data_IF_088998542952
#
_entry.id   IF_088998542952
#
_cell.length_a   1.000
_cell.length_b   1.000
_cell.length_c   1.000
_cell.angle_alpha   90.00
_cell.angle_beta   90.00
_cell.angle_gamma   90.00
#
_symmetry.space_group_name_H-M   'P 1'
#
loop_
_entity.id
_entity.type
_entity.pdbx_description
1 polymer ?
#
# COMPACT_ATOMS: atom_id res chain seq x y z
N UNK A 1 -3.15 -20.32 -5.88
CA UNK A 1 -1.81 -19.27 -6.11
C UNK A 1 -1.78 -18.23 -4.74
N UNK A 2 -2.71 -17.46 -4.07
CA UNK A 2 -2.43 -16.92 -2.92
C UNK A 2 -1.76 -17.40 -1.95
N UNK A 3 -2.18 -19.18 -1.34
CA UNK A 3 -1.74 -19.70 -0.51
C UNK A 3 -0.04 -19.95 -0.87
N UNK A 4 0.26 -20.14 -2.18
CA UNK A 4 1.70 -20.52 -2.59
C UNK A 4 2.21 -19.10 -2.26
N UNK A 5 1.69 -18.05 -2.55
CA UNK A 5 2.34 -16.46 -2.13
C UNK A 5 2.49 -16.29 -0.47
N UNK A 6 1.49 -16.34 -0.11
CA UNK A 6 1.86 -16.53 1.39
C UNK A 6 2.72 -17.59 1.49
N UNK A 7 2.99 -19.03 1.66
CA UNK A 7 3.90 -19.75 1.91
C UNK A 7 5.58 -19.22 1.39
N UNK A 8 5.74 -18.64 0.56
CA UNK A 8 6.87 -18.19 -0.09
C UNK A 8 7.23 -16.74 0.68
N UNK A 9 6.17 -15.89 1.31
CA UNK A 9 6.60 -14.61 1.55
C UNK A 9 6.49 -13.40 0.44
N UNK A 10 5.64 -13.82 -0.59
CA UNK A 10 5.49 -12.79 -1.88
C UNK A 10 4.45 -12.46 -1.46
N UNK A 11 4.38 -11.03 -1.50
CA UNK A 11 3.31 -9.85 -0.96
C UNK A 11 2.86 -8.44 -1.85
N UNK A 12 2.14 -7.92 -1.56
CA UNK A 12 2.12 -7.02 -2.51
C UNK A 12 2.13 -5.72 -1.52
N UNK A 13 2.87 -5.15 -1.82
CA UNK A 13 3.30 -3.76 -1.02
C UNK A 13 4.16 -2.59 -2.05
N UNK A 14 3.45 -1.31 -1.78
CA UNK A 14 4.24 -0.14 -2.44
C UNK A 14 3.78 0.66 -1.22
N UNK A 15 5.16 2.00 -0.71
CA UNK A 15 5.11 2.89 -0.32
C UNK A 15 3.87 3.91 -0.28
N UNK A 16 3.32 4.07 -1.68
CA UNK A 16 2.51 5.06 -2.20
C UNK A 16 2.01 4.41 -3.47
N UNK A 17 0.54 3.80 -3.01
CA UNK A 17 0.11 3.21 -4.36
C UNK A 17 -1.03 4.35 -4.86
N UNK A 18 -1.34 4.03 -6.20
CA UNK A 18 -2.12 4.76 -7.03
C UNK A 18 -3.18 4.29 -7.09
N UNK A 19 -4.70 5.30 -7.21
CA UNK A 19 -5.70 4.95 -7.47
C UNK A 19 -5.89 3.53 -7.97
N UNK A 20 -4.85 3.82 -9.59
CA UNK A 20 -5.56 2.68 -10.79
C UNK A 20 -4.82 1.38 -9.81
N UNK A 21 -3.83 1.03 -9.84
CA UNK A 21 -3.50 -0.29 -8.65
C UNK A 21 -4.93 -0.13 -7.43
N UNK A 22 -5.03 0.42 -7.09
CA UNK A 22 -5.71 0.39 -5.08
C UNK A 22 -7.43 -0.16 -6.44
N UNK A 23 -7.95 0.48 -7.14
CA UNK A 23 -8.79 -0.31 -8.17
C UNK A 23 -9.07 -1.52 -8.48
N UNK A 24 -7.68 -1.59 -9.38
CA UNK A 24 -7.45 -3.15 -9.52
C UNK A 24 -7.67 -4.58 -8.61
N UNK A 25 -7.46 -4.01 -7.38
CA UNK A 25 -6.94 -5.30 -6.09
C UNK A 25 -8.44 -6.17 -5.99
N UNK A 26 -8.30 -7.13 -5.46
CA UNK A 26 -9.23 -8.14 -4.81
C UNK A 26 -10.49 -7.54 -4.12
N UNK A 27 -11.25 -7.37 -4.56
CA UNK A 27 -12.81 -7.39 -3.20
C UNK A 27 -12.53 -7.98 -2.46
N UNK A 28 -12.58 -9.44 -2.59
CA UNK A 28 -13.02 -10.06 -1.25
C UNK A 28 -11.79 -10.96 -0.67
N UNK A 29 -10.93 -10.66 -1.43
CA UNK A 29 -9.20 -11.32 -0.73
C UNK A 29 -8.21 -10.82 -0.60
N UNK A 30 -8.57 -9.59 -0.30
CA UNK A 30 -8.20 -8.25 -0.55
C UNK A 30 -6.35 -8.17 0.48
N UNK A 31 -5.37 -7.80 -0.19
CA UNK A 31 -4.10 -7.93 0.44
C UNK A 31 -3.51 -7.15 1.57
N UNK A 32 -4.52 -6.56 2.09
CA UNK A 32 -4.93 -5.61 2.80
C UNK A 32 -5.96 -5.24 3.52
N UNK A 33 -6.37 -6.38 4.27
CA UNK A 33 -7.71 -6.10 5.52
C UNK A 33 -7.35 -5.47 6.55
N UNK A 34 -8.20 -4.49 6.75
CA UNK A 34 -8.05 -3.68 8.16
C UNK A 34 -7.47 -5.04 9.55
N UNK A 35 -6.71 -4.76 10.45
CA UNK A 35 -6.53 -6.00 11.29
C UNK A 35 -7.90 -5.72 12.26
N UNK A 36 -7.94 -7.50 12.77
CA UNK A 36 -9.22 -7.55 13.58
C UNK A 36 -10.38 -7.38 12.94
N UNK A 37 -10.93 -6.76 11.46
CA UNK A 37 -11.94 -6.95 10.85
C UNK A 37 -12.23 -8.82 10.51
N UNK A 38 -13.45 -8.79 10.55
CA UNK A 38 -14.26 -10.20 10.04
C UNK A 38 -14.82 -10.15 8.80
N UNK A 39 -13.82 -11.27 8.13
CA UNK A 39 -14.11 -11.58 6.74
C UNK A 39 -15.79 -11.63 6.74
N UNK A 40 -16.45 -11.36 5.69
CA UNK A 40 -17.78 -11.09 5.40
C UNK A 40 -17.63 -12.05 3.92
N UNK A 41 -17.13 -12.63 3.36
CA UNK A 41 -17.00 -13.13 2.12
C UNK A 41 -18.20 -13.74 1.55
N UNK A 42 -18.84 -14.57 2.83
CA UNK A 42 -19.55 -15.59 2.93
C UNK A 42 -21.10 -15.15 3.08
N UNK A 43 -21.04 -14.45 3.27
CA UNK A 43 -22.96 -13.23 3.21
C UNK A 43 -23.41 -13.50 2.17
N UNK A 44 -24.89 -13.42 2.50
CA UNK A 44 -25.94 -13.76 1.11
C UNK A 44 -25.58 -12.68 0.15
N UNK A 45 -25.46 -11.39 0.99
CA UNK A 45 -24.83 -10.05 0.11
C UNK A 45 -23.51 -10.12 -0.70
N UNK A 46 -22.63 -10.91 0.01
CA UNK A 46 -21.46 -10.92 -0.53
C UNK A 46 -21.18 -11.91 -1.71
N UNK A 47 -22.33 -12.84 -1.64
CA UNK A 47 -22.67 -14.02 -2.59
C UNK A 47 -23.14 -13.32 -3.86
N UNK A 48 -24.11 -12.52 -3.98
CA UNK A 48 -24.89 -11.59 -4.73
C UNK A 48 -23.77 -10.62 -5.36
N UNK A 49 -22.90 -10.13 -4.77
CA UNK A 49 -22.35 -9.26 -5.16
C UNK A 49 -21.06 -10.00 -5.79
N UNK A 50 -20.83 -11.03 -5.77
CA UNK A 50 -19.79 -11.68 -6.71
C UNK A 50 -20.77 -12.41 -8.12
N UNK A 51 -21.36 -12.88 -7.65
CA UNK A 51 -22.42 -14.46 -8.49
C UNK A 51 -23.66 -13.56 -9.41
N UNK A 52 -23.74 -12.14 -9.01
CA UNK A 52 -25.06 -11.21 -9.68
C UNK A 52 -24.57 -10.18 -10.23
N UNK A 53 -23.78 -9.37 -9.33
CA UNK A 53 -23.03 -8.06 -9.81
C UNK A 53 -22.12 -8.23 -10.56
N UNK A 54 -21.16 -9.73 -10.81
CA UNK A 54 -19.56 -9.72 -10.97
C UNK A 54 -18.79 -8.86 -10.72
N UNK A 55 -18.74 -8.35 -8.86
CA UNK A 55 -17.94 -7.93 -8.62
C UNK A 55 -16.63 -8.52 -8.46
N UNK A 56 -15.27 -8.43 -9.12
CA UNK A 56 -14.55 -8.66 -8.75
C UNK A 56 -13.22 -7.48 -8.04
N UNK A 57 -13.40 -6.63 -8.19
CA UNK A 57 -12.36 -5.50 -7.68
C UNK A 57 -12.77 -4.25 -6.54
N UNK A 58 -11.95 -3.76 -6.22
CA UNK A 58 -11.70 -2.41 -5.55
C UNK A 58 -12.86 -1.74 -6.18
N UNK A 59 -12.30 -1.04 -7.60
CA UNK A 59 -13.10 -0.56 -8.33
C UNK A 59 -14.67 -0.61 -8.22
N UNK A 60 -14.98 -2.14 -8.60
CA UNK A 60 -16.27 -2.46 -8.41
C UNK A 60 -17.02 -2.09 -7.11
N UNK A 61 -16.75 -2.83 -6.38
CA UNK A 61 -17.25 -2.08 -5.02
C UNK A 61 -17.23 -0.57 -4.99
N UNK A 62 -16.60 0.06 -5.25
CA UNK A 62 -17.16 1.84 -5.26
C UNK A 62 -17.87 2.09 -5.85
N UNK A 63 -17.65 1.62 -7.39
CA UNK A 63 -19.20 2.21 -8.37
C UNK A 63 -20.23 1.80 -7.65
N UNK A 64 -20.83 0.47 -6.88
CA UNK A 64 -21.58 0.24 -6.17
C UNK A 64 -21.99 1.43 -4.92
N UNK A 65 -20.84 1.11 -3.92
CA UNK A 65 -21.12 2.15 -2.94
C UNK A 65 -21.12 3.61 -3.29
N UNK A 66 -20.79 4.17 -4.14
CA UNK A 66 -21.27 5.85 -3.89
C UNK A 66 -22.69 5.76 -4.36
N UNK A 67 -23.38 5.05 -4.82
CA UNK A 67 -25.02 5.30 -4.98
C UNK A 67 -25.56 5.08 -3.48
N UNK A 68 -25.05 5.27 -2.30
CA UNK A 68 -25.61 5.66 -1.16
C UNK A 68 -25.30 7.21 -0.66
N UNK A 69 -24.92 7.66 -1.91
CA UNK A 69 -24.60 9.26 -1.41
C UNK A 69 -25.74 10.07 -2.49
N UNK A 70 -26.29 9.14 -3.67
CA UNK A 70 -27.01 9.30 -4.69
C UNK A 70 -28.20 9.90 -4.07
N UNK A 71 -29.03 11.11 -4.13
CA UNK A 71 -30.35 12.01 -3.60
C UNK A 71 -31.36 10.66 -3.63
N UNK A 72 -31.43 10.40 -4.73
CA UNK A 72 -32.60 9.65 -5.18
C UNK A 72 -32.48 7.76 -4.34
N UNK A 73 -31.50 7.85 -3.31
CA UNK A 73 -31.20 6.39 -3.27
C UNK A 73 -31.76 6.33 -1.92
N UNK A 74 -32.98 4.96 -1.80
CA UNK A 74 -33.94 4.97 -0.81
C UNK A 74 -33.16 3.87 0.33
N UNK A 75 -33.29 3.94 1.97
CA UNK A 75 -32.98 2.33 2.24
C UNK A 75 -34.08 1.59 2.57
N UNK A 76 -34.38 1.00 1.17
CA UNK A 76 -35.23 0.04 0.90
C UNK A 76 -35.65 -0.99 0.08
N UNK A 77 -35.51 -2.24 0.27
CA UNK A 77 -35.27 -2.93 -1.21
C UNK A 77 -36.07 -2.99 -2.56
N UNK A 78 -36.85 -1.97 -2.32
CA UNK A 78 -37.21 -1.53 -3.37
C UNK A 78 -36.92 -0.04 -3.99
N UNK A 79 -35.71 0.40 -3.48
CA UNK A 79 -35.36 1.58 -4.06
C UNK A 79 -35.59 1.76 -5.67
N UNK A 80 -36.17 2.85 -6.17
CA UNK A 80 -36.34 3.18 -6.96
C UNK A 80 -35.14 4.48 -8.21
N UNK A 81 -34.28 4.56 -7.71
CA UNK A 81 -32.98 5.20 -8.41
C UNK A 81 -32.43 4.13 -9.29
N UNK A 82 -31.83 4.90 -10.48
CA UNK A 82 -31.58 4.14 -11.51
C UNK A 82 -30.46 2.71 -11.33
N UNK A 83 -29.93 3.01 -10.42
CA UNK A 83 -28.80 1.81 -10.12
C UNK A 83 -29.10 0.58 -9.71
N UNK A 84 -30.24 0.87 -8.76
CA UNK A 84 -31.18 0.02 -8.21
C UNK A 84 -32.28 -0.57 -9.10
N UNK A 85 -32.71 -0.05 -10.16
CA UNK A 85 -33.71 -0.29 -10.72
C UNK A 85 -32.86 -1.35 -11.75
N UNK A 86 -31.73 -0.61 -12.31
CA UNK A 86 -30.94 -1.70 -12.77
C UNK A 86 -30.58 -2.40 -12.95
N UNK A 87 -29.51 -2.72 -11.27
CA UNK A 87 -29.66 -4.41 -10.78
C UNK A 87 -30.91 -5.36 -10.82
N UNK A 88 -32.30 -4.50 -10.57
CA UNK A 88 -33.14 -5.71 -10.55
C UNK A 88 -33.38 -6.28 -11.83
N UNK A 89 -33.97 -5.25 -12.72
CA UNK A 89 -34.18 -5.81 -13.99
C UNK A 89 -33.17 -6.64 -14.81
N UNK A 90 -32.03 -6.39 -14.81
CA UNK A 90 -30.61 -6.26 -16.11
C UNK A 90 -30.22 -7.62 -15.18
N UNK A 91 -29.93 -7.69 -13.88
CA UNK A 91 -28.98 -8.92 -12.86
C UNK A 91 -29.85 -9.63 -12.08
N UNK A 92 -31.43 -9.77 -12.07
CA UNK A 92 -32.18 -10.28 -11.28
C UNK A 92 -31.76 -10.01 -9.78
N UNK A 93 -31.49 -8.64 -9.19
CA UNK A 93 -30.78 -8.74 -7.82
C UNK A 93 -32.41 -8.09 -6.84
N UNK A 94 -32.18 -8.87 -5.79
CA UNK A 94 -33.85 -8.76 -5.21
C UNK A 94 -33.70 -8.12 -3.94
N UNK A 95 -32.65 -7.42 -3.57
CA UNK A 95 -32.51 -6.44 -2.58
C UNK A 95 -31.26 -5.58 -3.20
N UNK A 96 -31.25 -4.53 -3.78
CA UNK A 96 -29.99 -3.88 -4.35
C UNK A 96 -29.33 -3.15 -3.06
N UNK A 97 -30.14 -2.34 -2.42
CA UNK A 97 -29.83 -1.72 -0.99
C UNK A 97 -29.09 -2.15 -0.04
N UNK A 98 -29.00 -3.72 -0.10
CA UNK A 98 -28.11 -4.56 0.76
C UNK A 98 -26.78 -5.02 -0.02
N UNK A 99 -26.89 -5.07 -1.24
CA UNK A 99 -25.33 -5.47 -1.99
C UNK A 99 -25.22 -4.02 -1.98
N UNK A 100 -25.66 -3.19 -1.99
CA UNK A 100 -25.01 -1.76 -1.68
C UNK A 100 -24.42 -1.14 -1.24
N UNK A 101 -24.94 -1.69 0.39
CA UNK A 101 -24.73 -1.83 1.87
C UNK A 101 -23.36 -2.43 2.13
N UNK A 102 -23.29 -3.82 1.68
CA UNK A 102 -22.33 -4.76 1.73
C UNK A 102 -21.11 -4.30 0.57
N UNK A 103 -21.63 -3.82 -0.10
CA UNK A 103 -20.14 -3.10 -1.02
C UNK A 103 -19.54 -1.75 0.11
N UNK A 104 -20.48 -0.94 0.81
CA UNK A 104 -19.18 -0.06 1.64
C UNK A 104 -19.22 -0.58 2.82
N UNK A 105 -19.08 -1.63 3.14
CA UNK A 105 -19.10 -2.29 4.29
C UNK A 105 -17.84 -3.36 4.35
N UNK A 106 -17.71 -3.84 2.54
CA UNK A 106 -16.71 -3.69 2.28
C UNK A 106 -15.57 -3.28 2.35
N UNK A 107 -15.40 -1.97 1.55
CA UNK A 107 -14.53 -0.78 1.30
C UNK A 107 -13.71 -0.36 2.57
N UNK A 108 -14.93 -0.63 3.88
CA UNK A 108 -14.47 -0.20 5.23
C UNK A 108 -13.91 -1.25 5.77
N UNK A 109 -13.67 -2.53 5.44
CA UNK A 109 -12.76 -3.60 6.07
C UNK A 109 -11.42 -3.87 4.67
N UNK A 110 -11.25 -2.08 4.64
CA UNK A 110 -9.58 -2.19 3.66
C UNK A 110 -9.28 -1.29 4.41
N UNK A 111 -7.78 -1.92 4.36
CA UNK A 111 -6.70 -0.89 5.09
C UNK A 111 -6.37 0.50 4.61
N UNK A 112 -6.57 2.21 5.99
CA UNK A 112 -6.36 3.22 4.76
C UNK A 112 -5.78 3.21 4.02
N UNK A 113 -4.49 2.68 3.83
CA UNK A 113 -3.42 3.03 2.99
C UNK A 113 -4.15 2.95 1.46
N UNK A 114 -4.80 2.00 1.28
CA UNK A 114 -4.95 1.15 0.47
C UNK A 114 -6.52 1.50 -0.24
N UNK A 115 -7.47 1.98 0.69
CA UNK A 115 -8.76 2.51 0.53
C UNK A 115 -8.68 3.72 -0.74
N UNK A 116 -9.14 3.56 -1.55
CA UNK A 116 -9.89 4.23 -3.19
C UNK A 116 -10.10 5.81 -2.84
N UNK A 117 -10.98 5.57 -1.81
CA UNK A 117 -11.67 6.74 -1.44
C UNK A 117 -10.81 8.20 -0.75
N UNK A 118 -9.63 7.39 -0.36
CA UNK A 118 -8.47 8.43 0.25
C UNK A 118 -7.45 8.78 -0.58
N UNK A 119 -7.20 8.02 -1.86
CA UNK A 119 -5.86 8.11 -2.62
C UNK A 119 -6.49 9.52 -3.71
N UNK A 120 -5.39 10.23 -3.53
CA UNK A 120 -5.19 11.51 -5.08
C UNK A 120 -4.10 11.44 -5.54
N UNK A 121 -4.36 11.23 -7.29
CA UNK A 121 -3.18 11.43 -8.26
C UNK A 121 -2.49 12.43 -7.45
N UNK A 122 -1.22 11.85 -7.52
CA UNK A 122 -0.04 12.52 -7.30
C UNK A 122 0.71 13.83 -8.38
N UNK A 123 0.25 14.73 -8.06
CA UNK A 123 1.36 15.77 -9.22
C UNK A 123 2.76 15.18 -9.32
N UNK A 124 3.01 15.10 -10.43
CA UNK A 124 4.28 14.81 -10.40
C UNK A 124 4.57 15.69 -11.83
N UNK A 125 5.92 16.43 -10.97
CA UNK A 125 6.52 17.49 -11.33
C UNK A 125 6.23 17.30 -13.32
N UNK A 126 6.97 17.49 -14.01
CA UNK A 126 6.78 17.60 -15.75
C UNK A 126 7.99 17.27 -15.56
N UNK A 127 8.31 16.27 -16.88
CA UNK A 127 10.03 15.66 -16.69
C UNK A 127 10.64 16.87 -17.72
N UNK A 128 10.50 17.82 -17.61
CA UNK A 128 11.19 18.92 -18.56
C UNK A 128 12.56 19.48 -17.32
N UNK A 129 13.20 18.39 -16.85
CA UNK A 129 14.35 19.02 -15.51
C UNK A 129 15.04 18.60 -16.39
N UNK A 130 16.27 19.90 -16.72
CA UNK A 130 17.57 19.85 -17.62
C UNK A 130 18.20 18.93 -16.47
N UNK A 131 19.65 18.56 -16.71
CA UNK A 131 20.44 17.79 -16.34
C UNK A 131 21.15 18.51 -15.25
N UNK A 132 21.31 19.58 -15.39
CA UNK A 132 21.85 20.54 -14.46
C UNK A 132 20.32 21.44 -13.36
N UNK A 133 19.40 21.45 -13.22
CA UNK A 133 18.45 21.55 -12.88
C UNK A 133 18.33 21.15 -11.45
N UNK A 134 18.28 21.62 -9.79
CA UNK A 134 18.04 20.97 -8.70
C UNK A 134 16.87 20.69 -8.77
N UNK A 135 16.58 19.29 -8.97
CA UNK A 135 15.11 18.47 -8.61
C UNK A 135 15.22 18.46 -7.14
N UNK A 136 13.59 19.01 -6.23
CA UNK A 136 13.57 18.75 -4.81
C UNK A 136 13.60 16.94 -5.08
N UNK A 137 13.69 16.38 -3.95
CA UNK A 137 13.61 15.06 -3.72
C UNK A 137 11.93 14.66 -3.51
N UNK A 138 12.07 13.89 -4.56
CA UNK A 138 10.70 13.28 -5.28
C UNK A 138 10.87 12.04 -4.26
N UNK A 139 9.92 11.72 -3.33
CA UNK A 139 9.33 10.75 -2.48
C UNK A 139 9.43 9.31 -3.85
N UNK A 140 9.74 8.38 -3.27
CA UNK A 140 9.55 7.20 -4.68
C UNK A 140 8.39 7.61 -5.44
N UNK A 141 7.90 7.09 -6.92
CA UNK A 141 7.26 7.44 -7.83
C UNK A 141 6.23 6.17 -7.46
N UNK A 142 5.05 6.91 -7.16
CA UNK A 142 3.69 6.33 -7.52
C UNK A 142 3.45 5.18 -8.59
N UNK A 143 3.83 3.83 -8.26
CA UNK A 143 3.59 2.32 -8.96
C UNK A 143 2.84 2.52 -9.84
N UNK A 144 2.12 2.24 -10.70
CA UNK A 144 1.09 2.31 -11.76
C UNK A 144 1.26 0.83 -12.55
N UNK A 145 1.95 0.25 -12.65
CA UNK A 145 2.11 -1.44 -13.42
C UNK A 145 1.99 -1.94 -11.80
N UNK A 146 0.77 -3.12 -11.99
CA UNK A 146 1.01 -3.94 -10.78
C UNK A 146 2.19 -4.80 -10.48
N UNK A 147 2.80 -5.03 -11.50
CA UNK A 147 3.99 -6.02 -11.32
C UNK A 147 5.06 -5.39 -10.67
N UNK A 148 5.47 -3.64 -10.62
CA UNK A 148 6.37 -3.04 -9.35
C UNK A 148 5.57 -3.04 -8.00
N UNK A 149 4.43 -3.83 -8.05
CA UNK A 149 3.87 -3.59 -6.30
C UNK A 149 4.52 -4.99 -5.89
N UNK A 150 4.90 -6.01 -6.58
CA UNK A 150 5.41 -7.49 -6.23
C UNK A 150 6.64 -7.51 -4.66
N UNK A 151 6.28 -7.49 -3.70
CA UNK A 151 7.34 -7.73 -2.91
C UNK A 151 7.58 -9.57 -2.39
N UNK A 152 9.09 -9.95 -2.54
CA UNK A 152 9.65 -11.11 -2.05
C UNK A 152 10.37 -11.21 -0.94
N UNK A 153 9.59 -11.46 0.29
CA UNK A 153 10.53 -11.46 1.16
C UNK A 153 10.81 -12.99 1.64
N UNK A 154 11.83 -13.12 0.95
CA UNK A 154 12.54 -14.63 1.16
C UNK A 154 12.91 -15.25 2.48
N UNK A 155 12.46 -14.72 3.75
CA UNK A 155 12.69 -14.86 5.16
C UNK A 155 11.92 -16.06 5.44
N UNK A 156 11.95 -17.55 4.92
CA UNK A 156 11.54 -18.58 4.88
C UNK A 156 10.97 -19.38 6.30
N UNK A 157 12.19 -18.81 7.37
CA UNK A 157 12.14 -19.61 8.90
C UNK A 157 11.26 -18.26 9.36
N UNK A 158 10.74 -17.47 9.57
CA UNK A 158 10.39 -16.74 10.74
C UNK A 158 9.30 -16.20 10.61
N UNK A 159 8.27 -16.67 9.73
CA UNK A 159 7.21 -15.67 9.14
C UNK A 159 7.52 -14.24 8.34
N UNK A 160 6.39 -13.33 7.67
CA UNK A 160 6.48 -12.04 7.72
C UNK A 160 6.84 -11.58 8.55
N UNK A 161 8.33 -10.76 8.80
CA UNK A 161 8.42 -9.84 9.84
C UNK A 161 7.00 -8.90 10.20
N UNK A 162 6.78 -9.58 11.98
CA UNK A 162 5.70 -9.03 12.29
C UNK A 162 6.45 -7.15 12.36
N UNK A 163 5.21 -6.59 11.99
CA UNK A 163 5.51 -5.28 11.52
C UNK A 163 6.26 -4.18 12.48
N UNK A 164 7.60 -4.48 12.22
CA UNK A 164 8.38 -4.00 13.54
C UNK A 164 8.56 -2.46 13.14
N UNK A 165 7.31 -1.60 13.83
CA UNK A 165 7.33 -0.23 14.13
C UNK A 165 8.68 -0.33 14.23
N UNK A 166 9.65 0.02 13.59
CA UNK A 166 11.12 0.33 13.61
C UNK A 166 10.26 1.94 14.65
N UNK A 167 10.80 1.81 15.65
CA UNK A 167 10.43 2.93 16.49
C UNK A 167 11.47 4.00 15.80
N UNK A 168 9.83 5.29 15.43
CA UNK A 168 9.98 6.14 14.54
C UNK A 168 11.37 7.11 15.70
N UNK A 169 12.61 7.11 15.47
CA UNK A 169 13.17 7.61 16.28
C UNK A 169 13.40 8.47 15.48
N UNK A 170 12.33 10.06 15.74
CA UNK A 170 12.65 11.15 15.37
C UNK A 170 13.82 11.58 16.27
N UNK A 171 15.07 11.03 15.71
CA UNK A 171 16.17 11.77 16.41
C UNK A 171 15.81 13.39 16.66
N UNK A 172 16.05 13.58 17.85
CA UNK A 172 15.97 15.08 18.00
C UNK A 172 16.54 15.75 17.72
N UNK A 173 16.53 16.47 16.23
CA UNK A 173 17.07 17.31 15.53
C UNK A 173 18.10 18.62 16.39
N UNK A 174 18.62 17.87 17.40
CA UNK A 174 19.98 18.97 18.65
C UNK A 174 20.65 19.42 17.79
N UNK A 175 21.08 18.81 16.61
CA UNK A 175 22.53 19.55 15.64
C UNK A 175 21.88 19.41 14.18
N UNK A 176 20.68 19.36 13.28
CA UNK A 176 20.80 19.56 11.97
C UNK A 176 21.68 20.64 11.83
N UNK A 177 23.14 20.10 11.47
CA UNK A 177 23.15 21.42 10.61
C UNK A 177 22.41 22.17 9.50
N UNK A 178 22.31 23.61 9.52
CA UNK A 178 21.00 23.83 8.83
C UNK A 178 22.12 24.45 7.43
N UNK A 179 21.87 23.37 6.38
CA UNK A 179 22.41 23.47 4.98
C UNK A 179 22.33 24.98 4.63
N UNK A 180 23.05 26.07 4.37
CA UNK A 180 23.07 27.40 3.99
C UNK A 180 22.37 27.57 2.61
N UNK A 181 21.65 26.64 1.63
CA UNK A 181 21.30 26.71 0.70
C UNK A 181 20.90 25.80 0.03
N UNK A 182 20.86 25.07 -1.66
CA UNK A 182 20.60 24.24 -2.40
C UNK A 182 22.07 23.14 -2.16
N UNK A 183 22.52 22.22 -1.44
CA UNK A 183 23.16 21.23 -1.30
C UNK A 183 22.83 20.24 -2.59
N UNK A 184 24.09 20.11 -3.30
CA UNK A 184 24.02 18.62 -3.59
C UNK A 184 24.77 17.50 -3.42
N UNK A 185 23.54 16.58 -2.99
CA UNK A 185 24.05 15.20 -2.56
C UNK A 185 23.67 13.72 -3.50
N UNK A 186 25.06 13.13 -3.18
CA UNK A 186 25.06 11.62 -3.81
C UNK A 186 24.69 11.02 -2.41
N UNK A 187 23.59 9.95 -3.15
CA UNK A 187 22.99 8.45 -2.34
C UNK A 187 23.61 7.51 -3.09
N UNK A 188 24.30 6.36 -2.71
CA UNK A 188 24.65 5.53 -3.41
C UNK A 188 24.38 4.56 -2.04
N UNK A 189 24.02 3.00 -2.33
CA UNK A 189 23.65 1.82 -2.13
C UNK A 189 24.53 0.38 -3.15
N UNK A 190 25.03 -0.32 -1.81
CA UNK A 190 26.06 -1.52 -2.16
C UNK A 190 25.70 -2.22 -1.29
N UNK A 191 25.28 -3.24 -1.91
CA UNK A 191 25.19 -5.02 -1.93
C UNK A 191 25.94 -5.55 -1.94
N UNK A 192 27.11 -6.56 -0.98
CA UNK A 192 27.74 -7.42 -1.06
C UNK A 192 27.15 -8.65 -0.93
N UNK A 193 26.79 -9.22 -1.94
CA UNK A 193 26.34 -11.22 -2.19
C UNK A 193 27.21 -11.71 -2.15
N UNK A 194 28.08 -12.69 -0.93
CA UNK A 194 28.37 -13.56 -1.07
C UNK A 194 27.79 -14.98 -1.18
N UNK A 195 28.14 -16.28 -1.91
CA UNK A 195 27.43 -16.86 -2.40
C UNK A 195 26.87 -18.07 -1.95
N UNK A 196 27.02 -17.96 -0.26
CA UNK A 196 26.22 -18.88 0.68
C UNK A 196 25.30 -18.60 1.66
N UNK A 197 25.46 -17.29 2.28
CA UNK A 197 24.72 -16.97 3.54
C UNK A 197 25.03 -15.71 4.52
N UNK A 198 25.22 -14.63 3.93
CA UNK A 198 24.84 -13.00 4.55
C UNK A 198 25.21 -12.08 3.91
N UNK A 199 23.97 -12.15 3.31
CA UNK A 199 24.06 -10.52 2.41
C UNK A 199 24.03 -8.95 3.32
N UNK A 200 25.32 -8.12 3.12
CA UNK A 200 25.69 -6.95 3.59
C UNK A 200 25.40 -6.29 2.82
N UNK A 201 24.45 -5.33 3.30
CA UNK A 201 24.38 -3.81 2.58
C UNK A 201 24.91 -2.89 3.48
N UNK A 202 24.57 -1.91 2.20
CA UNK A 202 25.62 -0.31 2.84
C UNK A 202 24.79 0.75 1.92
N UNK A 203 24.91 1.88 3.04
CA UNK A 203 24.21 3.09 2.41
C UNK A 203 25.09 4.07 2.47
N UNK A 204 25.35 4.54 1.49
CA UNK A 204 26.48 6.41 1.94
C UNK A 204 25.78 7.35 1.38
N UNK A 205 25.81 8.26 1.67
CA UNK A 205 25.73 10.05 1.34
C UNK A 205 26.36 10.96 1.49
N UNK A 206 26.92 11.27 0.23
CA UNK A 206 28.07 12.52 -0.27
C UNK A 206 27.65 13.48 -0.05
N UNK A 207 28.11 14.37 0.27
CA UNK A 207 27.59 15.68 0.33
C UNK A 207 28.70 16.48 -0.69
N UNK A 208 28.97 16.65 -1.60
CA UNK A 208 29.62 17.94 -2.49
C UNK A 208 31.03 18.87 -1.27
N UNK A 209 30.18 19.75 -0.43
CA UNK A 209 30.72 20.85 -0.60
C UNK A 209 31.60 20.43 1.26
N UNK A 210 31.09 19.57 1.53
CA UNK A 210 31.14 19.37 3.26
C UNK A 210 32.05 17.66 3.23
N UNK A 211 32.63 17.51 3.25
CA UNK A 211 33.22 15.59 3.53
C UNK A 211 33.12 15.28 4.47
N UNK A 212 33.23 16.58 5.50
CA UNK A 212 32.80 16.26 7.42
C UNK A 212 31.65 15.67 7.70
N UNK A 213 30.23 16.23 6.82
CA UNK A 213 29.30 15.47 6.78
C UNK A 213 28.71 14.45 6.13
N UNK A 214 29.76 13.73 5.13
CA UNK A 214 29.97 12.25 4.64
C UNK A 214 29.49 11.03 5.48
N UNK A 215 28.49 10.24 5.21
CA UNK A 215 27.60 9.53 5.87
C UNK A 215 28.24 8.30 4.92
N UNK A 216 28.67 6.92 5.82
CA UNK A 216 28.32 6.03 5.48
C UNK A 216 28.00 4.97 6.36
N UNK A 217 26.71 4.14 5.91
CA UNK A 217 25.59 3.33 6.85
C UNK A 217 25.96 1.97 6.64
N UNK A 218 25.50 1.53 7.45
CA UNK A 218 25.56 -0.44 7.32
C UNK A 218 23.88 -0.28 7.70
N UNK A 219 23.44 -0.49 6.25
CA UNK A 219 21.72 -1.02 6.28
C UNK A 219 21.60 -1.89 7.63
N UNK A 220 20.28 -1.93 8.43
CA UNK A 220 20.59 -2.76 9.67
C UNK A 220 20.47 -3.87 8.84
N UNK A 221 20.86 -4.85 9.50
CA UNK A 221 20.37 -6.56 9.33
C UNK A 221 18.97 -6.74 9.97
N UNK A 222 17.80 -7.26 9.00
CA UNK A 222 16.51 -7.85 9.67
C UNK A 222 16.31 -8.41 11.18
N UNK A 223 17.63 -8.41 12.18
CA UNK A 223 17.38 -9.18 13.42
C UNK A 223 17.61 -8.09 14.65
N UNK A 224 16.33 -7.94 15.28
CA UNK A 224 16.70 -7.20 16.27
C UNK A 224 16.36 -8.41 17.16
N UNK A 225 17.22 -9.12 18.05
CA UNK A 225 17.65 -10.06 19.01
C UNK A 225 18.78 -9.68 20.05
N UNK A 226 18.24 -9.42 21.44
CA UNK A 226 18.73 -8.51 22.10
C UNK A 226 20.11 -9.40 22.99
N UNK A 227 21.11 -9.21 23.04
CA UNK A 227 21.60 -9.51 24.35
C UNK A 227 23.06 -8.47 25.11
N UNK A 228 22.41 -8.17 26.39
CA UNK A 228 23.32 -7.22 26.81
C UNK A 228 23.84 -8.15 27.81
N UNK A 229 25.04 -8.58 27.42
CA UNK A 229 25.94 -9.19 28.77
C UNK A 229 27.37 -8.31 28.44
N UNK A 230 28.29 -7.48 29.27
CA UNK A 230 28.41 -7.68 30.79
C UNK A 230 29.95 -7.26 31.00
N UNK A 231 30.36 -6.29 32.00
CA UNK A 231 31.81 -6.32 31.69
C UNK A 231 32.53 -5.56 30.61
N UNK A 232 33.57 -5.01 31.31
CA UNK A 232 34.43 -4.24 32.08
C UNK A 232 34.23 -2.64 32.89
#
# INVERSE_FOLDING_TARGET
MLATARKYGYTFDTVEPSLEIAEMLPAFHHVAPQPGARQVNNSKASKCLRDTHHVKTTGDLLSIATRLRTPQHEQSSNCNCEGCQTDQDNLGCTSPHICVRAAEARLNQIHAKWDIRRLHPRKVPAENVSDDAVVPFCGPPQITPMSQGVRVFTNIIKGPPEKTVLPRRRRRNDNVHQLSGPTRVYIYGAVLARRKTRRKAGAGIVFTDDENTNVSLRVPDGEHSVHREGGL
#
